data_IF_025168305716
#
_entry.id   IF_025168305716
#
_cell.length_a   1.000
_cell.length_b   1.000
_cell.length_c   1.000
_cell.angle_alpha   90.00
_cell.angle_beta   90.00
_cell.angle_gamma   90.00
#
_symmetry.space_group_name_H-M   'P 1'
#
loop_
_entity.id
_entity.type
_entity.pdbx_description
1 polymer ?
#
# COMPACT_ATOMS: atom_id res chain seq x y z
N UNK A 1 -43.87 -27.61 12.56
CA UNK A 1 -42.90 -28.01 12.26
C UNK A 1 -41.78 -26.89 12.49
N UNK A 2 -41.08 -27.08 13.77
CA UNK A 2 -40.13 -25.88 14.29
C UNK A 2 -38.54 -26.41 13.05
N UNK A 3 -38.80 -24.43 13.19
CA UNK A 3 -37.89 -24.08 12.37
C UNK A 3 -36.19 -24.08 13.04
N UNK A 4 -35.68 -24.50 12.79
CA UNK A 4 -33.88 -24.52 13.49
C UNK A 4 -33.62 -23.81 12.52
N UNK A 5 -32.65 -22.27 12.69
CA UNK A 5 -32.30 -21.60 12.17
C UNK A 5 -31.15 -21.96 11.96
N UNK A 6 -29.88 -21.82 10.75
CA UNK A 6 -28.43 -22.32 10.31
C UNK A 6 -27.87 -21.85 10.76
N UNK A 7 -27.10 -22.78 11.79
CA UNK A 7 -25.70 -22.26 12.92
C UNK A 7 -24.82 -21.59 12.02
N UNK A 8 -24.49 -20.06 13.02
CA UNK A 8 -23.65 -19.58 12.50
C UNK A 8 -22.10 -19.88 11.86
N UNK A 9 -21.62 -19.40 10.95
CA UNK A 9 -20.45 -19.99 10.38
C UNK A 9 -19.54 -19.71 11.27
N UNK A 10 -18.51 -20.86 11.53
CA UNK A 10 -17.29 -19.68 12.60
C UNK A 10 -16.67 -18.53 11.87
N UNK A 11 -16.10 -17.73 12.60
CA UNK A 11 -15.18 -17.20 12.39
C UNK A 11 -13.93 -16.95 12.03
N UNK A 12 -13.53 -16.76 10.88
CA UNK A 12 -12.31 -17.25 9.95
C UNK A 12 -10.97 -16.20 10.63
N UNK A 13 -10.51 -16.69 11.52
CA UNK A 13 -8.83 -16.38 12.41
C UNK A 13 -8.20 -16.73 11.21
N UNK A 14 -8.16 -17.45 10.13
CA UNK A 14 -7.30 -17.19 8.80
C UNK A 14 -7.34 -15.75 8.52
N UNK A 15 -8.52 -15.32 7.85
CA UNK A 15 -8.83 -14.17 7.25
C UNK A 15 -8.00 -13.80 8.25
N UNK A 16 -8.36 -12.91 8.47
CA UNK A 16 -7.79 -11.59 9.90
C UNK A 16 -6.16 -11.81 9.94
N UNK A 17 -5.32 -13.10 10.08
CA UNK A 17 -4.13 -13.40 10.03
C UNK A 17 -3.33 -12.86 8.39
N UNK A 18 -4.28 -13.50 7.47
CA UNK A 18 -3.96 -13.04 6.49
C UNK A 18 -3.82 -11.72 5.88
N UNK A 19 -4.81 -10.91 6.16
CA UNK A 19 -4.71 -9.37 6.01
C UNK A 19 -3.69 -8.64 6.71
N UNK A 20 -3.58 -9.23 8.28
CA UNK A 20 -1.87 -8.40 8.75
C UNK A 20 -0.87 -8.44 8.13
N UNK A 21 -0.51 -9.81 7.60
CA UNK A 21 0.36 -10.31 6.57
C UNK A 21 -0.19 -9.57 5.15
N UNK A 22 -0.57 -9.53 4.89
CA UNK A 22 -0.63 -8.18 3.71
C UNK A 22 -0.96 -6.64 3.48
N UNK A 23 -0.83 -6.33 4.84
CA UNK A 23 -0.80 -4.78 5.46
C UNK A 23 1.09 -4.99 5.81
N UNK A 24 1.59 -5.90 6.25
CA UNK A 24 3.20 -6.31 6.18
C UNK A 24 3.96 -6.12 5.42
N UNK A 25 3.20 -6.59 3.90
CA UNK A 25 3.83 -6.81 2.76
C UNK A 25 3.79 -5.57 2.16
N UNK A 26 2.76 -4.65 2.04
CA UNK A 26 2.49 -3.26 1.63
C UNK A 26 3.44 -2.25 2.19
N UNK A 27 3.45 -2.73 3.78
CA UNK A 27 4.64 -1.72 4.29
C UNK A 27 6.23 -1.41 3.79
N UNK A 28 6.79 -3.19 3.54
CA UNK A 28 7.91 -3.64 2.87
C UNK A 28 7.73 -2.54 1.79
N UNK A 29 6.72 -2.64 0.59
CA UNK A 29 6.35 -2.31 -0.65
C UNK A 29 6.64 -0.36 -0.84
N UNK A 30 6.05 -0.23 0.51
CA UNK A 30 6.38 1.60 0.76
C UNK A 30 7.80 1.99 1.06
N UNK A 31 8.54 1.27 1.91
CA UNK A 31 10.01 1.26 1.73
C UNK A 31 10.79 1.29 0.69
N UNK A 32 10.04 0.28 -0.50
CA UNK A 32 11.02 0.76 -1.46
C UNK A 32 10.48 1.92 -2.63
N UNK A 33 9.29 2.35 -2.19
CA UNK A 33 9.07 3.80 -2.62
C UNK A 33 9.63 4.65 -1.92
N UNK A 34 9.56 4.62 -0.93
CA UNK A 34 10.62 5.65 -0.07
C UNK A 34 11.81 5.66 -0.84
N UNK A 35 12.74 4.40 -0.75
CA UNK A 35 14.11 4.39 -1.29
C UNK A 35 14.26 4.89 -3.21
N UNK A 36 13.20 4.75 -3.66
CA UNK A 36 13.29 5.25 -4.87
C UNK A 36 13.10 6.94 -4.92
N UNK A 37 12.12 7.27 -4.30
CA UNK A 37 12.15 9.25 -3.48
C UNK A 37 13.90 9.29 -2.94
N UNK A 38 14.33 8.97 -2.57
CA UNK A 38 15.58 8.92 -1.89
C UNK A 38 17.00 9.37 -2.60
N UNK A 39 16.91 8.36 -3.87
CA UNK A 39 17.26 7.65 -4.69
C UNK A 39 17.20 9.40 -5.78
N UNK A 40 15.94 9.39 -6.02
CA UNK A 40 15.59 10.50 -7.17
C UNK A 40 16.42 11.76 -6.57
N UNK A 41 15.90 12.15 -5.29
CA UNK A 41 16.82 13.36 -4.92
C UNK A 41 17.96 13.34 -4.39
N UNK A 42 18.76 12.21 -4.11
CA UNK A 42 20.80 12.28 -4.79
C UNK A 42 20.74 12.41 -5.95
N UNK A 43 19.56 11.99 -7.41
CA UNK A 43 20.38 12.59 -8.87
C UNK A 43 20.07 14.15 -8.52
N UNK A 44 19.18 14.55 -8.34
CA UNK A 44 18.52 16.21 -8.17
C UNK A 44 20.07 17.18 -7.27
N UNK A 45 20.06 16.76 -6.53
CA UNK A 45 21.17 17.37 -5.23
C UNK A 45 22.62 17.18 -6.11
N UNK A 46 23.17 18.56 -6.33
CA UNK A 46 24.02 18.21 -6.64
C UNK A 46 25.72 17.75 -6.38
N UNK A 47 25.64 17.01 -5.68
CA UNK A 47 26.62 16.80 -4.30
C UNK A 47 27.43 16.30 -5.01
N UNK A 48 28.67 17.58 -5.40
CA UNK A 48 30.32 17.60 -6.05
C UNK A 48 31.11 16.63 -5.62
N UNK A 49 30.92 15.02 -6.42
CA UNK A 49 31.55 14.03 -6.43
C UNK A 49 32.70 14.52 -7.29
N UNK A 50 33.73 14.56 -7.74
CA UNK A 50 34.39 15.33 -8.69
C UNK A 50 35.34 14.42 -9.70
N UNK A 51 34.88 13.22 -9.85
CA UNK A 51 34.88 12.32 -10.99
C UNK A 51 34.29 11.50 -12.10
N UNK A 52 33.40 11.99 -11.41
CA UNK A 52 32.01 11.18 -12.77
C UNK A 52 31.89 12.17 -13.39
N UNK A 53 31.18 11.93 -14.78
CA UNK A 53 30.51 12.87 -15.96
C UNK A 53 29.04 12.86 -15.06
N UNK A 54 29.04 14.11 -14.91
CA UNK A 54 27.79 14.96 -14.44
C UNK A 54 26.75 14.82 -14.77
N UNK A 55 26.23 13.42 -14.74
CA UNK A 55 24.74 12.89 -15.12
C UNK A 55 23.87 14.40 -14.47
N UNK A 56 23.46 14.92 -14.95
CA UNK A 56 22.34 15.83 -14.49
C UNK A 56 20.85 15.73 -15.28
N UNK A 57 19.98 15.63 -14.59
CA UNK A 57 18.57 14.53 -15.30
C UNK A 57 18.36 15.82 -15.83
N UNK A 58 17.62 15.45 -17.04
CA UNK A 58 17.12 16.74 -17.56
C UNK A 58 15.20 16.83 -17.47
N UNK A 59 14.97 18.13 -17.44
CA UNK A 59 13.35 18.41 -17.08
C UNK A 59 12.59 17.49 -17.29
N UNK A 60 12.28 17.22 -18.69
CA UNK A 60 11.61 15.92 -19.17
C UNK A 60 11.74 14.39 -18.47
N UNK A 61 13.07 14.33 -18.29
CA UNK A 61 13.36 12.71 -17.37
C UNK A 61 12.63 13.32 -16.10
N UNK A 62 12.80 13.88 -15.25
CA UNK A 62 12.42 14.01 -13.95
C UNK A 62 10.57 14.14 -13.71
N UNK A 63 10.42 15.27 -14.77
CA UNK A 63 8.91 14.85 -15.20
C UNK A 63 8.18 13.73 -15.39
N UNK A 64 9.05 12.77 -16.19
CA UNK A 64 8.18 11.48 -16.73
C UNK A 64 8.64 10.85 -14.92
N UNK A 65 9.94 10.43 -14.29
CA UNK A 65 9.85 9.95 -13.20
C UNK A 65 9.12 10.24 -12.17
N UNK A 66 8.90 12.23 -12.09
CA UNK A 66 7.69 11.99 -11.13
C UNK A 66 6.13 11.84 -11.21
N UNK A 67 5.73 11.75 -12.65
CA UNK A 67 4.81 11.57 -12.99
C UNK A 67 4.07 10.34 -12.69
N UNK A 68 5.41 8.61 -13.16
CA UNK A 68 5.19 7.48 -12.91
C UNK A 68 5.32 7.14 -11.17
N UNK A 69 6.19 7.69 -9.92
CA UNK A 69 5.80 7.63 -8.68
C UNK A 69 4.44 7.82 -8.26
N UNK A 70 3.84 9.18 -8.83
CA UNK A 70 3.13 9.66 -8.46
C UNK A 70 2.01 8.65 -9.02
N UNK A 71 1.81 8.07 -10.16
CA UNK A 71 0.73 7.22 -11.11
C UNK A 71 1.03 5.78 -9.67
N UNK A 72 1.76 5.74 -9.38
CA UNK A 72 2.32 4.49 -8.45
C UNK A 72 1.36 4.78 -6.75
N UNK A 73 1.76 5.87 -6.46
CA UNK A 73 1.58 6.04 -5.25
C UNK A 73 0.27 6.28 -5.20
N UNK A 74 -0.95 6.86 -6.30
CA UNK A 74 -2.19 7.08 -6.02
C UNK A 74 -2.86 5.42 -6.47
N UNK A 75 -1.78 4.78 -6.93
CA UNK A 75 -2.80 3.21 -7.07
C UNK A 75 -2.56 2.98 -5.87
N UNK A 76 -1.34 2.47 -4.91
CA UNK A 76 -1.61 2.75 -3.63
C UNK A 76 -2.29 2.75 -2.60
N UNK A 77 -2.43 4.67 -2.86
CA UNK A 77 -3.61 4.71 -1.89
C UNK A 77 -4.99 4.12 -1.85
N UNK A 78 -5.16 3.70 -3.50
CA UNK A 78 -6.84 3.49 -3.57
C UNK A 78 -6.87 2.09 -3.37
N UNK A 79 -5.44 1.56 -3.54
CA UNK A 79 -5.84 -0.30 -2.65
C UNK A 79 -6.24 -0.23 -1.54
N UNK A 80 -5.19 0.68 -0.77
CA UNK A 80 -5.03 0.62 0.77
C UNK A 80 -6.72 1.22 1.21
N UNK A 81 -7.13 1.58 0.60
CA UNK A 81 -8.81 2.92 0.40
C UNK A 81 -9.68 1.47 0.33
N UNK A 82 -9.85 0.83 -0.50
CA UNK A 82 -10.41 -0.26 -0.62
C UNK A 82 -10.22 -1.52 0.13
N UNK A 83 -8.49 -1.92 0.44
CA UNK A 83 -8.58 -2.50 1.73
C UNK A 83 -9.52 -2.66 3.15
N UNK A 84 -9.21 -1.04 3.47
CA UNK A 84 -9.66 -0.53 4.81
C UNK A 84 -11.03 -0.28 4.58
N UNK A 85 -11.84 0.07 3.56
CA UNK A 85 -13.32 -0.09 3.45
C UNK A 85 -13.61 -1.64 3.76
N UNK A 86 -13.58 -2.64 3.06
CA UNK A 86 -13.72 -4.07 2.91
C UNK A 86 -13.19 -4.65 4.30
N UNK A 87 -12.54 -4.02 5.00
CA UNK A 87 -12.24 -4.46 6.86
C UNK A 87 -13.02 -3.71 7.63
N UNK A 88 -13.63 -2.27 7.48
CA UNK A 88 -14.39 -2.26 8.11
C UNK A 88 -15.97 -2.84 7.80
N UNK A 89 -16.62 -3.64 6.71
CA UNK A 89 -17.67 -3.84 6.74
C UNK A 89 -17.74 -5.39 6.80
N UNK A 90 -16.31 -6.23 7.58
CA UNK A 90 -16.25 -7.00 8.16
C UNK A 90 -16.52 -7.00 9.83
N UNK A 91 -15.67 -6.06 9.95
CA UNK A 91 -16.11 -5.51 11.63
C UNK A 91 -17.22 -5.08 12.27
N UNK A 92 -17.64 -4.26 10.72
CA UNK A 92 -19.46 -3.68 11.24
C UNK A 92 -20.29 -5.25 11.44
N UNK A 93 -19.87 -6.15 10.29
CA UNK A 93 -20.52 -7.31 10.53
C UNK A 93 -20.53 -7.84 11.19
N UNK A 94 -19.39 -8.01 12.13
CA UNK A 94 -18.86 -8.55 13.49
C UNK A 94 -19.79 -7.92 14.67
N UNK A 95 -20.07 -6.75 14.67
CA UNK A 95 -20.40 -5.96 15.77
C UNK A 95 -22.12 -5.87 15.72
N UNK A 96 -22.84 -6.37 14.64
CA UNK A 96 -24.18 -6.71 13.99
C UNK A 96 -24.45 -8.14 15.00
N UNK A 97 -23.86 -8.81 14.96
CA UNK A 97 -24.10 -10.36 15.24
C UNK A 97 -24.31 -10.51 16.21
N UNK A 98 -25.88 -10.93 17.40
CA UNK A 98 -26.11 -11.23 18.34
C UNK A 98 -25.47 -12.05 19.01
N UNK A 99 -25.18 -11.81 20.20
CA UNK A 99 -24.71 -12.77 21.54
C UNK A 99 -25.42 -14.32 21.80
#
# INVERSE_FOLDING_TARGET
MTHVPPSPEPFDTDSAALLALRACDDIDSLHDVRLAYACIEKLVDPQHVGDSEDVHPIRTELSALMRLVNEELQRRIETTEATMQSLRLAVDKVNAAPF
#
